data_IF_230684614386
#
_entry.id   IF_230684614386
#
_cell.length_a   1.000
_cell.length_b   1.000
_cell.length_c   1.000
_cell.angle_alpha   90.00
_cell.angle_beta   90.00
_cell.angle_gamma   90.00
#
_symmetry.space_group_name_H-M   'P 1'
#
loop_
_entity.id
_entity.type
_entity.pdbx_description
1 polymer ?
#
# COMPACT_ATOMS: atom_id res chain seq x y z
N UNK A 1 -7.35 16.70 10.48
CA UNK A 1 -7.14 15.80 11.52
C UNK A 1 -7.00 16.18 12.97
N UNK A 2 -8.25 15.60 13.75
CA UNK A 2 -8.00 16.19 15.02
C UNK A 2 -7.81 14.84 15.59
N UNK A 3 -6.90 14.55 16.52
CA UNK A 3 -6.68 13.54 17.51
C UNK A 3 -7.28 13.60 18.52
N UNK A 4 -7.78 12.70 19.08
CA UNK A 4 -8.86 12.75 20.38
C UNK A 4 -8.40 11.21 21.23
N UNK A 5 -7.81 11.72 21.85
CA UNK A 5 -7.18 10.06 22.99
C UNK A 5 -5.83 9.70 22.17
N UNK A 6 -5.07 9.63 23.41
CA UNK A 6 -3.71 8.64 22.90
C UNK A 6 -3.48 7.79 24.02
N UNK A 7 -3.50 6.46 24.38
CA UNK A 7 -2.71 5.49 25.03
C UNK A 7 -1.34 5.21 24.99
N UNK A 8 -0.78 5.77 25.36
CA UNK A 8 0.30 5.75 25.37
C UNK A 8 0.77 3.94 26.23
N UNK A 9 1.49 2.87 25.30
CA UNK A 9 2.21 2.22 26.44
C UNK A 9 3.80 1.73 25.71
N UNK A 10 4.76 2.81 26.42
CA UNK A 10 5.73 2.62 26.53
C UNK A 10 6.40 3.55 25.24
N UNK A 11 6.84 3.90 24.53
CA UNK A 11 6.98 4.55 22.86
C UNK A 11 6.39 4.30 21.57
N UNK A 12 5.70 3.25 22.01
CA UNK A 12 4.16 2.73 21.35
C UNK A 12 3.04 3.44 21.70
N UNK A 13 2.13 3.83 20.88
CA UNK A 13 0.87 4.84 20.47
C UNK A 13 0.10 3.50 20.17
N UNK A 14 -0.93 3.58 21.20
CA UNK A 14 -2.54 2.37 20.69
C UNK A 14 -3.63 2.85 21.00
N UNK A 15 -4.84 2.56 20.96
CA UNK A 15 -6.06 3.08 20.90
C UNK A 15 -6.60 4.50 20.56
N UNK A 16 -5.75 4.87 19.40
CA UNK A 16 -5.97 6.58 18.69
C UNK A 16 -7.22 6.18 17.78
N UNK A 17 -8.24 6.72 18.18
CA UNK A 17 -9.21 7.65 17.41
C UNK A 17 -8.92 8.71 16.76
N UNK A 18 -9.26 8.39 15.42
CA UNK A 18 -8.97 9.55 14.63
C UNK A 18 -10.47 10.02 13.82
N UNK A 19 -10.88 11.23 13.63
CA UNK A 19 -11.94 11.90 13.20
C UNK A 19 -11.70 12.96 11.87
N UNK A 20 -12.55 12.32 10.94
CA UNK A 20 -12.37 12.88 9.68
C UNK A 20 -13.43 14.29 9.62
N UNK A 21 -12.77 15.34 9.67
CA UNK A 21 -12.97 16.28 9.55
C UNK A 21 -12.99 17.35 8.15
N UNK A 22 -14.07 16.99 7.39
CA UNK A 22 -13.84 17.58 6.00
C UNK A 22 -13.76 19.07 6.36
N UNK A 23 -12.08 19.32 5.89
CA UNK A 23 -11.93 20.64 6.13
C UNK A 23 -11.18 20.66 4.50
N UNK A 24 -11.75 22.39 4.23
CA UNK A 24 -11.77 21.83 2.99
C UNK A 24 -10.36 22.81 2.25
N UNK A 25 -9.13 22.09 2.43
CA UNK A 25 -7.69 21.95 2.18
C UNK A 25 -7.68 21.50 0.72
N UNK A 26 -7.43 22.40 0.02
CA UNK A 26 -6.92 22.53 -1.01
C UNK A 26 -5.55 21.33 -1.74
N UNK A 27 -5.86 20.12 -2.22
CA UNK A 27 -4.50 19.35 -2.11
C UNK A 27 -4.17 18.26 -1.21
N UNK A 28 -5.03 18.33 -0.09
CA UNK A 28 -4.72 17.06 1.07
C UNK A 28 -5.81 16.04 0.90
N UNK A 29 -5.60 14.53 1.23
CA UNK A 29 -6.76 13.75 1.39
C UNK A 29 -6.41 13.04 2.78
N UNK A 30 -7.85 13.12 3.21
CA UNK A 30 -8.11 12.13 4.07
C UNK A 30 -7.58 10.69 4.27
N UNK A 31 -7.30 9.46 5.48
CA UNK A 31 -7.27 8.99 5.71
C UNK A 31 -8.74 7.87 4.98
N UNK A 32 -8.91 7.20 4.50
CA UNK A 32 -10.31 6.33 4.27
C UNK A 32 -10.10 5.12 5.56
N UNK A 33 -11.55 5.92 6.08
CA UNK A 33 -12.06 4.94 7.48
C UNK A 33 -12.08 2.83 7.02
N UNK A 34 -12.19 2.44 6.37
CA UNK A 34 -13.16 1.03 5.58
C UNK A 34 -11.47 0.23 5.53
N UNK A 35 -10.65 1.03 5.33
CA UNK A 35 -9.24 0.24 5.76
C UNK A 35 -8.77 -0.66 6.97
N UNK A 36 -8.21 -1.80 6.84
CA UNK A 36 -7.81 -2.00 8.52
C UNK A 36 -6.59 -1.68 8.87
N UNK A 37 -5.51 -1.60 7.69
CA UNK A 37 -3.94 -1.00 8.09
C UNK A 37 -3.74 -0.19 7.60
N UNK A 38 -2.96 0.64 7.45
CA UNK A 38 -2.24 1.69 6.88
C UNK A 38 -0.82 1.58 7.13
N UNK A 39 -0.01 1.91 6.19
CA UNK A 39 1.41 2.43 5.82
C UNK A 39 1.58 3.67 5.47
N UNK A 40 2.08 4.57 6.31
CA UNK A 40 2.20 5.99 6.42
C UNK A 40 4.11 6.10 5.84
N UNK A 41 4.30 6.26 4.82
CA UNK A 41 5.59 6.46 4.33
C UNK A 41 6.16 8.23 4.05
N UNK A 42 7.20 8.50 4.66
CA UNK A 42 7.18 9.85 4.71
C UNK A 42 8.76 10.08 4.54
N UNK A 43 8.74 10.74 3.37
CA UNK A 43 10.16 10.81 2.45
C UNK A 43 10.66 12.76 2.76
N UNK A 44 10.39 13.17 3.84
CA UNK A 44 10.50 14.42 3.88
C UNK A 44 10.22 15.53 3.19
N UNK A 45 9.23 15.01 2.19
CA UNK A 45 8.34 16.06 1.32
C UNK A 45 6.88 16.00 1.16
N UNK A 46 6.33 16.83 0.34
CA UNK A 46 4.75 16.97 0.47
C UNK A 46 4.29 16.30 -0.64
N UNK A 47 5.22 15.90 -2.07
CA UNK A 47 4.93 15.51 -2.77
C UNK A 47 4.53 14.05 -2.68
N UNK A 48 4.22 13.35 -3.66
CA UNK A 48 3.61 11.55 -4.20
C UNK A 48 4.51 11.08 -5.19
N UNK A 49 5.24 11.39 -5.52
CA UNK A 49 5.81 10.54 -7.13
C UNK A 49 6.64 9.62 -6.70
N UNK A 50 7.36 9.73 -5.20
CA UNK A 50 8.31 8.57 -4.60
C UNK A 50 7.12 7.30 -4.25
N UNK A 51 6.12 7.19 -4.40
CA UNK A 51 5.30 6.08 -3.78
C UNK A 51 5.76 4.97 -4.57
N UNK A 52 6.09 4.78 -5.68
CA UNK A 52 5.74 3.63 -6.78
C UNK A 52 6.87 3.10 -6.38
N UNK A 53 8.16 3.18 -6.29
CA UNK A 53 9.46 2.07 -6.21
C UNK A 53 8.84 1.36 -4.75
N UNK A 54 8.77 1.92 -3.45
CA UNK A 54 8.26 1.78 -2.36
C UNK A 54 7.18 0.86 -2.35
N UNK A 55 6.34 0.73 -3.06
CA UNK A 55 4.97 -0.14 -3.78
C UNK A 55 5.39 -1.27 -3.96
N UNK A 56 6.28 -1.38 -5.37
CA UNK A 56 6.99 -2.00 -5.78
C UNK A 56 7.83 -3.31 -4.60
N UNK A 57 8.67 -2.69 -4.43
CA UNK A 57 9.46 -3.20 -3.54
C UNK A 57 8.65 -4.13 -2.20
N UNK A 58 7.51 -3.53 -1.76
CA UNK A 58 6.96 -4.23 -0.79
C UNK A 58 5.98 -5.40 -1.50
N UNK A 59 5.31 -4.95 -2.48
CA UNK A 59 4.97 -6.35 -3.49
C UNK A 59 5.82 -7.91 -3.81
N UNK A 60 7.06 -7.13 -4.53
CA UNK A 60 7.76 -8.01 -4.55
C UNK A 60 8.56 -9.21 -3.38
N UNK A 61 8.67 -8.06 -2.35
CA UNK A 61 9.17 -8.87 -1.10
C UNK A 61 8.21 -9.86 -0.65
N UNK A 62 6.70 -9.43 -0.62
CA UNK A 62 5.67 -10.58 -0.29
C UNK A 62 5.64 -11.23 -1.04
N UNK A 63 5.73 -11.15 -2.21
CA UNK A 63 6.34 -12.35 -3.92
C UNK A 63 6.78 -13.83 -3.35
N UNK A 64 7.55 -13.13 -2.55
CA UNK A 64 8.78 -14.04 -2.09
C UNK A 64 8.94 -14.65 -0.22
N UNK A 65 8.32 -13.74 0.34
CA UNK A 65 8.02 -14.49 1.72
C UNK A 65 7.04 -15.32 2.15
N UNK A 66 7.22 -16.31 1.60
CA UNK A 66 6.25 -17.73 1.93
C UNK A 66 7.35 -18.79 1.53
N UNK A 67 8.50 -18.82 1.48
CA UNK A 67 9.51 -19.85 1.32
C UNK A 67 9.32 -20.60 2.75
N UNK A 68 7.93 -20.58 3.54
CA UNK A 68 8.41 -21.25 5.06
C UNK A 68 8.67 -22.40 4.64
N UNK A 69 9.25 -23.32 4.77
CA UNK A 69 9.62 -24.61 4.53
C UNK A 69 8.26 -25.55 5.13
N UNK A 70 7.50 -25.79 3.77
CA UNK A 70 6.52 -26.95 3.60
C UNK A 70 7.03 -28.35 3.37
N UNK A 71 7.72 -29.36 4.05
CA UNK A 71 7.31 -30.63 4.31
C UNK A 71 8.73 -31.15 3.45
N UNK A 72 9.28 -31.89 3.40
CA UNK A 72 9.99 -32.30 2.51
C UNK A 72 9.45 -32.67 1.40
N UNK A 73 9.53 -32.60 0.06
CA UNK A 73 9.22 -32.93 -0.99
C UNK A 73 7.63 -31.76 -1.64
N UNK A 74 7.43 -30.66 -0.89
CA UNK A 74 6.62 -29.59 -1.71
C UNK A 74 7.29 -28.13 -2.75
N UNK A 75 6.52 -28.19 -3.54
CA UNK A 75 7.32 -27.75 -4.71
C UNK A 75 7.24 -26.33 -4.38
N UNK A 76 8.03 -25.18 -4.74
CA UNK A 76 8.69 -24.25 -3.99
C UNK A 76 6.95 -23.30 -4.84
N UNK A 77 6.41 -22.75 -4.29
CA UNK A 77 5.41 -21.80 -4.89
C UNK A 77 5.44 -20.59 -4.64
N UNK A 78 5.89 -19.52 -5.45
CA UNK A 78 5.70 -18.07 -4.82
C UNK A 78 4.33 -17.31 -4.75
N UNK A 79 4.33 -16.27 -3.93
CA UNK A 79 2.59 -15.84 -3.76
C UNK A 79 2.38 -14.96 -5.15
N UNK A 80 0.93 -15.57 -5.91
CA UNK A 80 0.85 -14.83 -6.67
C UNK A 80 0.18 -13.45 -6.46
N UNK A 81 0.45 -12.19 -7.74
CA UNK A 81 0.26 -10.99 -7.36
C UNK A 81 -0.89 -10.54 -8.30
N UNK A 82 -1.32 -9.62 -8.31
CA UNK A 82 -2.31 -8.87 -9.74
C UNK A 82 -2.76 -7.97 -9.51
N UNK A 83 -2.51 -6.79 -10.33
CA UNK A 83 -3.19 -5.49 -10.36
C UNK A 83 -4.55 -5.76 -11.08
N UNK A 84 -5.51 -4.52 -10.68
CA UNK A 84 -6.75 -4.30 -11.13
C UNK A 84 -6.72 -2.64 -11.25
N UNK A 85 -7.42 -2.14 -12.65
CA UNK A 85 -7.11 -0.92 -12.97
C UNK A 85 -8.69 -0.61 -13.51
N UNK A 86 -9.45 -0.03 -12.75
CA UNK A 86 -10.31 0.47 -12.58
C UNK A 86 -10.50 1.74 -13.46
N UNK A 87 -10.13 2.49 -13.07
CA UNK A 87 -9.95 3.72 -13.70
C UNK A 87 -8.44 4.57 -14.04
N UNK A 88 -8.04 5.13 -14.83
CA UNK A 88 -6.52 5.76 -14.74
C UNK A 88 -6.16 7.15 -15.42
N UNK A 89 -5.03 7.60 -15.13
CA UNK A 89 -4.39 8.95 -16.02
C UNK A 89 -3.23 8.37 -16.34
N UNK A 90 -2.23 8.66 -16.83
CA UNK A 90 -1.07 8.81 -17.49
C UNK A 90 -0.15 8.17 -15.84
N UNK A 91 -0.14 8.68 -15.22
CA UNK A 91 0.29 7.70 -14.02
C UNK A 91 -0.04 6.40 -13.44
N UNK A 92 -1.00 6.31 -14.12
CA UNK A 92 -1.62 4.98 -14.01
C UNK A 92 -0.91 4.11 -15.34
N UNK A 93 -1.16 4.36 -16.31
CA UNK A 93 -0.12 3.64 -17.12
C UNK A 93 1.56 3.36 -16.86
N UNK A 94 1.82 4.20 -16.11
CA UNK A 94 3.45 3.67 -16.02
C UNK A 94 3.17 3.10 -15.15
N UNK A 95 2.19 2.64 -14.08
CA UNK A 95 2.46 1.74 -13.00
C UNK A 95 1.68 0.63 -13.74
N UNK A 96 0.86 0.23 -14.95
CA UNK A 96 0.53 -0.76 -15.80
C UNK A 96 1.92 -1.22 -15.95
N UNK A 97 2.44 -0.37 -17.12
CA UNK A 97 3.98 -0.76 -17.59
C UNK A 97 4.83 -1.88 -16.26
N UNK A 98 4.83 -1.12 -15.35
CA UNK A 98 6.26 -1.22 -14.38
C UNK A 98 5.45 -2.65 -13.76
N UNK A 99 4.32 -3.03 -13.36
CA UNK A 99 3.71 -4.32 -12.91
C UNK A 99 3.57 -5.23 -14.01
N UNK A 100 3.62 -4.98 -15.73
CA UNK A 100 4.27 -6.20 -16.51
C UNK A 100 5.48 -6.37 -16.93
N UNK A 101 6.55 -5.39 -16.45
CA UNK A 101 7.43 -5.58 -16.37
C UNK A 101 8.69 -6.86 -15.40
N UNK A 102 7.58 -6.60 -14.25
CA UNK A 102 7.67 -7.70 -13.29
C UNK A 102 6.82 -8.91 -13.06
N UNK A 103 6.28 -9.49 -14.47
CA UNK A 103 5.70 -10.51 -14.66
C UNK A 103 4.20 -10.28 -13.74
N UNK A 104 3.65 -9.16 -13.35
CA UNK A 104 2.79 -9.00 -12.45
C UNK A 104 1.54 -8.70 -13.38
N UNK A 105 0.39 -9.94 -13.45
CA UNK A 105 -0.78 -9.84 -14.39
C UNK A 105 -1.85 -8.54 -14.34
N UNK A 106 -2.10 -8.11 -14.69
CA UNK A 106 -2.55 -6.75 -14.97
C UNK A 106 -4.43 -7.06 -15.49
N UNK A 107 -5.24 -6.84 -14.57
CA UNK A 107 -6.73 -6.78 -15.25
C UNK A 107 -7.32 -5.47 -15.20
N UNK A 108 -7.52 -4.86 -16.61
CA UNK A 108 -8.50 -3.63 -16.92
C UNK A 108 -10.38 -4.23 -16.58
N UNK A 109 -10.65 -2.89 -16.37
CA UNK A 109 -12.08 -3.36 -16.43
C UNK A 109 -12.50 -2.16 -17.06
N UNK A 110 -13.63 -2.60 -18.12
CA UNK A 110 -14.06 -2.04 -19.16
C UNK A 110 -15.51 -1.32 -18.95
#
# INVERSE_FOLDING_TARGET
>A
IAIDAIQMSGDAIYGIRTYIVKQKEENKCDLEPNHTHFLLFDDGTSNSENLLPLRTDIEMHSRYTNIKETIEGAVHTLIPIVMVLVEGGRSSIQHVCKALDLNTPVVIVK
#
